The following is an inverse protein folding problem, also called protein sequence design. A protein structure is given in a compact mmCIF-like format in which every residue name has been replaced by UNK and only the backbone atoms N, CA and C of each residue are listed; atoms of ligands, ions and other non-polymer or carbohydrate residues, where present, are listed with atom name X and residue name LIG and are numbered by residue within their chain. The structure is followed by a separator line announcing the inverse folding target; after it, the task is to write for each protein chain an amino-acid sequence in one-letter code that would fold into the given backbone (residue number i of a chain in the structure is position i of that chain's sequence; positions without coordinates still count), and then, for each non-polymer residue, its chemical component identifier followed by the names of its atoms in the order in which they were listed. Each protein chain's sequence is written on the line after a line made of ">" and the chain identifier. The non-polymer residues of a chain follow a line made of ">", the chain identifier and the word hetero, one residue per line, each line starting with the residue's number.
data_IF_475326049074
#
_entry.id   IF_475326049074
#
_cell.length_a   1.000
_cell.length_b   1.000
_cell.length_c   1.000
_cell.angle_alpha   90.00
_cell.angle_beta   90.00
_cell.angle_gamma   90.00
#
_symmetry.space_group_name_H-M   'P 1'
#
loop_
_entity.id
_entity.type
_entity.pdbx_description
1 polymer ?
#
# COMPACT_ATOMS: atom_id res chain seq x y z
N UNK A 1 16.48 15.71 1.35
CA UNK A 1 15.41 15.85 0.85
C UNK A 1 14.72 14.59 0.80
N UNK A 2 13.68 14.27 1.61
CA UNK A 2 12.27 13.46 1.57
C UNK A 2 11.26 13.67 0.50
N UNK A 3 10.47 12.69 -0.19
CA UNK A 3 8.65 12.58 -0.69
C UNK A 3 8.03 12.24 0.33
N UNK A 4 6.75 12.87 0.41
CA UNK A 4 6.28 12.71 1.44
C UNK A 4 5.18 11.14 0.28
N UNK A 5 5.42 9.97 1.16
CA UNK A 5 4.27 8.95 0.48
C UNK A 5 3.28 8.55 1.34
N UNK A 6 2.18 8.93 0.64
CA UNK A 6 0.54 9.03 1.27
C UNK A 6 0.26 7.29 1.03
N UNK A 7 -0.43 6.42 1.44
CA UNK A 7 -0.99 5.46 1.59
C UNK A 7 -2.76 5.68 1.84
N UNK A 8 -3.11 5.23 1.65
CA UNK A 8 -4.60 5.39 2.01
C UNK A 8 -4.99 3.97 2.72
N UNK A 9 -5.98 4.12 3.13
CA UNK A 9 -6.23 3.22 3.78
C UNK A 9 -6.88 1.95 3.66
N UNK A 10 -7.60 2.29 2.10
CA UNK A 10 -8.25 0.85 1.25
C UNK A 10 -7.00 0.13 0.73
N UNK A 11 -6.02 1.06 0.29
CA UNK A 11 -4.91 0.86 0.02
C UNK A 11 -3.81 -0.12 0.62
N UNK A 12 -4.13 -0.50 2.62
CA UNK A 12 -3.15 -1.06 2.98
C UNK A 12 -3.45 -2.50 3.33
N UNK A 13 -4.69 -3.07 3.02
CA UNK A 13 -4.81 -4.98 2.98
C UNK A 13 -6.53 -5.00 1.51
N UNK A 14 -6.59 -5.95 1.49
CA UNK A 14 -7.89 -6.51 0.97
C UNK A 14 -9.26 -6.52 2.25
N UNK A 15 -8.81 -6.75 2.83
CA UNK A 15 -9.58 -6.67 3.88
C UNK A 15 -10.24 -4.97 4.41
N UNK A 16 -11.21 -4.83 5.05
CA UNK A 16 -12.00 -3.73 5.91
C UNK A 16 -10.61 -3.33 7.06
N UNK A 17 -9.72 -2.04 6.71
CA UNK A 17 -9.24 -2.01 8.22
C UNK A 17 -9.98 -0.44 8.87
N UNK A 18 -10.11 -1.00 10.24
CA UNK A 18 -10.80 0.05 10.89
C UNK A 18 -9.28 0.97 11.64
N UNK A 19 -8.39 -0.10 12.14
CA UNK A 19 -6.75 1.25 12.64
C UNK A 19 -6.22 0.83 11.90
N UNK A 20 -5.43 1.60 11.28
CA UNK A 20 -3.79 1.56 10.77
C UNK A 20 -3.07 0.19 11.07
N UNK A 21 -2.77 1.11 12.23
CA UNK A 21 -2.03 0.12 13.41
C UNK A 21 -2.43 -1.27 13.42
N UNK A 22 -3.31 -1.98 13.05
CA UNK A 22 -3.55 -3.48 12.82
C UNK A 22 -2.98 -3.54 11.93
N UNK A 23 -2.41 -3.08 10.95
CA UNK A 23 -1.44 -3.77 9.72
C UNK A 23 -0.01 -3.33 9.81
N UNK A 24 0.35 -1.86 10.30
CA UNK A 24 1.65 -1.16 10.04
C UNK A 24 1.65 -0.39 11.37
N UNK A 25 2.77 -0.79 11.71
CA UNK A 25 3.03 0.10 13.62
C UNK A 25 4.50 1.16 12.57
N UNK A 26 4.21 2.21 13.49
CA UNK A 26 5.56 3.61 13.46
C UNK A 26 6.47 2.71 13.31
N UNK A 27 7.38 3.41 12.45
CA UNK A 27 9.30 2.59 12.46
C UNK A 27 9.21 1.49 11.58
N UNK A 28 8.50 0.54 11.20
CA UNK A 28 8.63 -0.57 10.55
C UNK A 28 8.36 -0.82 8.79
N UNK A 29 9.52 -1.47 8.75
CA UNK A 29 10.29 -0.92 7.01
C UNK A 29 9.07 -1.84 6.21
N UNK A 30 8.30 -1.18 5.69
CA UNK A 30 7.05 -2.37 5.15
C UNK A 30 7.23 -1.60 3.42
N UNK A 31 7.34 -2.61 2.60
CA UNK A 31 7.35 -3.10 1.08
C UNK A 31 6.20 -2.38 0.50
N UNK A 32 5.87 -1.32 -0.30
CA UNK A 32 5.11 -0.81 -0.99
C UNK A 32 5.12 -0.88 -2.46
N UNK A 33 3.53 -0.58 -3.33
CA UNK A 33 3.93 -0.82 -4.73
C UNK A 33 3.68 0.61 -4.92
N UNK A 34 4.27 1.56 -5.92
CA UNK A 34 3.87 2.84 -6.18
C UNK A 34 3.04 2.81 -7.35
N UNK A 35 1.84 3.72 -6.92
CA UNK A 35 0.52 4.12 -7.65
C UNK A 35 0.79 5.09 -8.80
N UNK A 36 1.39 5.98 -8.09
CA UNK A 36 1.21 7.60 -9.04
C UNK A 36 2.60 8.42 -8.33
N UNK A 37 3.15 8.90 -9.19
CA UNK A 37 4.44 10.11 -8.81
C UNK A 37 3.75 11.69 -8.83
N UNK A 38 3.57 12.38 -8.07
CA UNK A 38 3.05 13.72 -8.08
C UNK A 38 4.34 14.77 -8.06
N UNK A 39 5.16 14.66 -9.52
CA UNK A 39 5.79 15.81 -9.10
C UNK A 39 5.88 17.06 -8.85
N UNK A 40 4.83 17.59 -8.72
CA UNK A 40 4.48 18.99 -8.52
C UNK A 40 4.09 19.20 -7.18
N UNK A 41 3.60 18.22 -6.74
CA UNK A 41 3.42 18.49 -5.14
C UNK A 41 4.62 17.50 -4.52
N UNK A 42 5.08 17.24 -4.95
CA UNK A 42 6.54 16.33 -4.41
C UNK A 42 5.53 15.25 -3.56
N UNK A 43 4.36 14.23 -3.66
CA UNK A 43 3.54 13.42 -3.07
C UNK A 43 3.98 12.13 -4.16
N UNK A 44 3.94 11.35 -2.95
CA UNK A 44 3.69 9.58 -3.87
C UNK A 44 3.01 9.00 -3.45
N UNK A 45 1.56 8.32 -4.26
CA UNK A 45 0.85 7.16 -4.00
C UNK A 45 1.10 6.24 -4.18
N UNK A 46 1.01 5.37 -2.49
CA UNK A 46 1.54 3.94 -2.63
C UNK A 46 0.36 3.34 -2.12
N UNK A 47 0.20 1.86 -2.46
CA UNK A 47 -0.08 0.76 -2.30
C UNK A 47 0.43 -0.44 -1.78
N UNK A 48 0.02 -0.82 -0.22
CA UNK A 48 0.65 -2.52 -0.14
C UNK A 48 -0.81 -3.58 -0.03
N UNK A 49 -1.21 -3.38 -0.55
CA UNK A 49 -1.78 -4.40 -1.14
C UNK A 49 -2.04 -4.81 -2.26
N UNK A 50 -1.19 -4.37 -3.31
CA UNK A 50 -1.06 -5.17 -4.27
C UNK A 50 0.56 -6.00 -4.32
N UNK A 51 0.80 -5.69 -3.21
CA UNK A 51 1.77 -6.34 -3.04
C UNK A 51 1.49 -7.91 -1.87
N UNK A 52 0.05 -7.83 -1.52
CA UNK A 52 -0.59 -8.79 -0.48
C UNK A 52 -0.72 -9.61 -2.14
N UNK A 53 -0.67 -11.00 -1.48
CA UNK A 53 -0.87 -11.90 -3.07
C UNK A 53 -2.13 -11.72 -3.48
N UNK A 54 -2.45 -11.91 -4.42
CA UNK A 54 -3.39 -11.78 -5.37
C UNK A 54 -4.55 -12.99 -5.18
N UNK A 55 -5.35 -13.00 -4.27
CA UNK A 55 -6.01 -14.00 -4.22
C UNK A 55 -6.56 -14.83 -5.25
N UNK A 56 -6.74 -13.76 -6.15
CA UNK A 56 -7.59 -14.40 -7.44
C UNK A 56 -6.74 -14.76 -8.30
N UNK A 57 -4.92 -14.56 -8.65
CA UNK A 57 -4.28 -15.25 -9.58
C UNK A 57 -4.05 -16.47 -9.31
N UNK A 58 -4.10 -17.14 -7.69
CA UNK A 58 -3.99 -18.41 -7.26
C UNK A 58 -5.12 -19.68 -8.09
N UNK A 59 -6.08 -18.83 -8.61
CA UNK A 59 -7.52 -19.51 -8.78
C UNK A 59 -7.05 -19.94 -10.35
N UNK A 60 -6.31 -19.55 -11.31
CA UNK A 60 -6.56 -19.56 -12.69
C UNK A 60 -5.04 -20.56 -12.72
N UNK A 61 -4.89 -21.52 -11.93
CA UNK A 61 -3.51 -22.64 -12.04
C UNK A 61 -4.34 -23.91 -11.69
N UNK A 62 -5.55 -24.33 -12.18
CA UNK A 62 -6.34 -25.56 -12.52
C UNK A 62 -6.94 -25.63 -13.94
#
# INVERSE_FOLDING_TARGET
>A
GGADGLIHISELAWHRVNHPREVIKVGDEVEVYVLSLDKEEQRIALSRKRLLENPWDTAEER
#
